data_IF_137685937662
#
_entry.id   IF_137685937662
#
_cell.length_a   1.000
_cell.length_b   1.000
_cell.length_c   1.000
_cell.angle_alpha   90.00
_cell.angle_beta   90.00
_cell.angle_gamma   90.00
#
_symmetry.space_group_name_H-M   'P 1'
#
loop_
_entity.id
_entity.type
_entity.pdbx_description
1 polymer ?
#
# COMPACT_ATOMS: atom_id res chain seq x y z
N UNK A 1 20.25 52.97 40.34
CA UNK A 1 19.11 52.43 40.56
C UNK A 1 18.37 52.71 39.25
N UNK A 2 18.91 51.79 38.14
CA UNK A 2 18.02 51.93 36.77
C UNK A 2 18.43 50.77 36.21
N UNK A 3 17.29 49.47 36.18
CA UNK A 3 17.79 48.63 35.42
C UNK A 3 17.54 47.84 33.84
N UNK A 4 18.35 48.08 33.48
CA UNK A 4 18.15 47.72 31.37
C UNK A 4 18.28 46.38 31.65
N UNK A 5 17.39 45.81 31.16
CA UNK A 5 16.59 44.30 30.61
C UNK A 5 17.33 43.88 29.31
N UNK A 6 18.33 42.79 29.82
CA UNK A 6 18.72 41.89 28.80
C UNK A 6 17.35 41.36 27.32
N UNK A 7 17.13 42.02 26.29
CA UNK A 7 15.96 40.83 25.19
C UNK A 7 17.17 40.12 24.67
N UNK A 8 17.26 38.97 25.32
CA UNK A 8 17.56 37.37 24.90
C UNK A 8 16.37 37.49 23.97
N UNK A 9 16.32 37.52 22.09
CA UNK A 9 15.71 36.89 21.21
C UNK A 9 16.03 35.84 21.50
N UNK A 10 14.71 34.51 21.76
CA UNK A 10 14.88 33.09 21.49
C UNK A 10 14.07 32.66 20.32
N UNK A 11 14.71 32.51 19.61
CA UNK A 11 14.60 31.92 17.78
C UNK A 11 13.74 30.36 18.32
N UNK A 12 12.62 30.09 18.46
CA UNK A 12 12.09 29.42 18.60
C UNK A 12 11.61 28.93 16.51
N UNK A 13 12.53 27.82 16.80
CA UNK A 13 12.73 27.07 15.55
C UNK A 13 11.17 25.23 15.73
N UNK A 14 10.04 25.92 15.25
CA UNK A 14 9.38 25.01 15.50
C UNK A 14 9.34 24.35 14.06
N UNK A 15 10.20 23.24 14.71
CA UNK A 15 10.39 22.02 13.66
C UNK A 15 8.98 21.61 13.37
N UNK A 16 8.25 21.62 12.53
CA UNK A 16 6.92 21.19 11.65
C UNK A 16 7.49 19.50 11.09
N UNK A 17 7.15 19.25 12.10
CA UNK A 17 7.05 17.84 11.42
C UNK A 17 6.05 17.29 10.33
N UNK A 18 6.27 17.37 9.06
CA UNK A 18 5.39 16.97 7.86
C UNK A 18 5.80 15.53 7.74
N UNK A 19 4.41 14.87 8.14
CA UNK A 19 4.84 13.75 7.44
C UNK A 19 4.62 13.36 5.84
N UNK A 20 5.95 13.37 5.51
CA UNK A 20 6.26 12.74 4.47
C UNK A 20 5.21 11.94 4.25
N UNK A 21 4.32 11.84 2.96
CA UNK A 21 4.05 10.91 2.55
C UNK A 21 4.72 9.80 1.68
N UNK A 22 4.12 8.45 1.24
CA UNK A 22 5.15 7.55 1.08
C UNK A 22 5.25 7.48 -0.60
N UNK A 23 6.95 7.08 -0.67
CA UNK A 23 6.98 7.18 -2.10
C UNK A 23 7.12 5.96 -2.91
N UNK A 24 6.92 5.57 -4.14
CA UNK A 24 7.07 4.65 -5.25
C UNK A 24 8.13 3.74 -4.76
N UNK A 25 9.48 4.48 -4.58
CA UNK A 25 10.43 3.21 -3.37
C UNK A 25 10.06 2.70 -2.37
N UNK A 26 8.87 3.33 -1.60
CA UNK A 26 8.48 2.84 -0.58
C UNK A 26 7.76 1.79 -0.05
N UNK A 27 7.14 1.69 -1.44
CA UNK A 27 5.97 0.98 -1.76
C UNK A 27 6.64 -0.45 -2.27
N UNK A 28 7.61 -0.07 -3.56
CA UNK A 28 8.20 -1.74 -3.88
C UNK A 28 9.23 -2.11 -2.97
N UNK A 29 9.99 -1.53 -1.65
CA UNK A 29 11.18 -1.86 -0.46
C UNK A 29 9.83 -2.79 0.07
N UNK A 30 8.37 -1.94 0.47
CA UNK A 30 7.39 -3.27 1.18
C UNK A 30 6.81 -4.09 0.69
N UNK A 31 7.18 -4.22 -1.00
CA UNK A 31 6.38 -5.40 -1.32
C UNK A 31 7.79 -6.44 -1.50
N UNK A 32 8.83 -5.69 -1.34
CA UNK A 32 10.07 -6.59 -1.66
C UNK A 32 10.25 -7.14 -0.04
N UNK A 33 10.23 -6.07 0.90
CA UNK A 33 10.02 -7.24 2.23
C UNK A 33 9.03 -8.43 2.46
N UNK A 34 7.48 -8.27 1.86
CA UNK A 34 6.72 -8.89 1.53
C UNK A 34 6.95 -10.43 1.37
N UNK A 35 7.73 -10.27 -0.15
CA UNK A 35 8.31 -11.57 -0.65
C UNK A 35 9.21 -12.20 0.67
N UNK A 36 9.99 -11.62 0.93
CA UNK A 36 11.24 -12.20 1.46
C UNK A 36 10.38 -13.20 2.73
N UNK A 37 9.42 -12.60 3.34
CA UNK A 37 8.84 -13.05 4.13
C UNK A 37 8.07 -13.86 4.02
N UNK A 38 7.30 -14.33 2.52
CA UNK A 38 6.10 -15.14 2.51
C UNK A 38 7.53 -16.35 1.97
N UNK A 39 8.66 -16.30 1.63
CA UNK A 39 9.52 -16.96 1.12
C UNK A 39 10.03 -17.65 2.58
N UNK A 40 9.97 -16.99 3.43
CA UNK A 40 10.57 -17.89 5.43
C UNK A 40 8.74 -18.77 5.54
N UNK A 41 8.25 -18.16 5.43
CA UNK A 41 6.67 -18.22 6.21
C UNK A 41 5.86 -19.62 5.32
N UNK A 42 6.04 -19.31 4.20
CA UNK A 42 5.13 -20.02 3.57
C UNK A 42 3.33 -18.92 2.99
N UNK A 43 3.07 -18.91 1.63
CA UNK A 43 2.10 -18.56 1.05
C UNK A 43 0.92 -17.96 2.17
N UNK A 44 0.77 -19.27 2.38
CA UNK A 44 -0.62 -19.37 3.44
C UNK A 44 -0.21 -18.32 4.63
N UNK A 45 0.52 -18.66 5.28
CA UNK A 45 0.97 -18.40 6.45
C UNK A 45 1.36 -16.33 6.50
N UNK A 46 2.00 -15.99 5.13
CA UNK A 46 1.84 -14.45 4.93
C UNK A 46 0.79 -13.56 4.83
N UNK A 47 -0.14 -14.78 4.06
CA UNK A 47 -1.43 -13.81 3.41
C UNK A 47 -2.50 -13.60 4.52
N UNK A 48 -2.25 -14.51 5.52
CA UNK A 48 -2.82 -14.71 6.90
C UNK A 48 -2.27 -13.40 7.63
N UNK A 49 -1.01 -12.79 7.98
CA UNK A 49 -0.30 -11.68 8.06
C UNK A 49 -0.81 -10.30 7.55
N UNK A 50 -0.85 -10.57 6.55
CA UNK A 50 -1.49 -9.00 5.49
C UNK A 50 -2.86 -8.97 5.99
N UNK A 51 -3.75 -9.58 6.64
CA UNK A 51 -4.92 -9.76 6.71
C UNK A 51 -4.91 -8.91 8.24
N UNK A 52 -3.59 -8.77 8.81
CA UNK A 52 -3.77 -7.81 10.19
C UNK A 52 -4.20 -6.31 10.16
N UNK A 53 -4.78 -5.56 10.57
CA UNK A 53 -4.99 -4.06 10.18
C UNK A 53 -3.49 -3.45 10.96
N UNK A 54 -2.92 -4.21 12.54
CA UNK A 54 -1.69 -4.26 13.23
C UNK A 54 -0.28 -4.75 12.21
N UNK A 55 -0.80 -5.56 10.95
CA UNK A 55 0.54 -6.21 10.62
C UNK A 55 2.11 -5.03 10.12
N UNK A 56 3.03 -5.78 10.70
CA UNK A 56 4.19 -4.99 9.92
C UNK A 56 4.00 -4.46 8.56
N UNK A 57 3.76 -4.98 7.91
CA UNK A 57 3.02 -4.48 5.96
C UNK A 57 1.79 -3.79 5.73
N UNK A 58 1.52 -2.64 7.41
CA UNK A 58 0.63 -1.58 7.37
C UNK A 58 1.37 -0.12 7.94
N UNK A 59 1.54 1.34 7.27
CA UNK A 59 2.11 2.09 7.73
C UNK A 59 1.28 3.04 7.23
N UNK A 60 0.23 3.87 8.13
CA UNK A 60 -0.47 4.51 6.94
C UNK A 60 -1.93 4.09 6.29
N UNK A 61 -1.40 4.74 4.61
CA UNK A 61 -1.66 4.26 3.26
C UNK A 61 -1.31 3.67 2.91
N UNK A 62 0.05 3.32 3.38
CA UNK A 62 0.85 2.05 2.67
C UNK A 62 0.64 1.04 2.89
N UNK A 63 -0.19 -0.08 2.31
CA UNK A 63 0.20 -1.38 3.14
C UNK A 63 0.07 -2.29 2.00
N UNK A 64 -0.09 -3.77 2.43
CA UNK A 64 0.08 -4.79 1.52
C UNK A 64 -1.40 -4.90 1.21
N UNK A 65 -1.96 -5.92 0.08
CA UNK A 65 -2.70 -6.64 0.02
C UNK A 65 -2.23 -7.84 -1.01
N UNK A 66 -3.43 -8.71 -1.48
CA UNK A 66 -3.24 -10.04 -1.67
C UNK A 66 -4.44 -10.17 -2.62
N UNK A 67 -4.41 -11.01 -3.65
CA UNK A 67 -5.56 -11.50 -4.47
C UNK A 67 -4.70 -12.95 -5.44
N UNK A 68 -5.49 -13.48 -5.71
CA UNK A 68 -4.98 -14.80 -6.65
C UNK A 68 -5.50 -14.35 -8.36
N UNK A 69 -4.89 -15.08 -8.97
CA UNK A 69 -5.56 -15.16 -10.27
C UNK A 69 -6.49 -15.50 -10.56
N UNK A 70 -7.84 -15.53 -10.21
CA UNK A 70 -9.16 -15.83 -10.43
C UNK A 70 -9.91 -14.43 -10.12
N UNK A 71 -8.87 -13.23 -9.11
CA UNK A 71 -9.42 -12.00 -8.72
C UNK A 71 -9.93 -12.49 -7.11
N UNK A 72 -9.62 -13.71 -6.44
CA UNK A 72 -10.58 -13.36 -5.04
C UNK A 72 -9.23 -12.80 -4.61
N UNK A 73 -9.72 -12.06 -3.33
CA UNK A 73 -9.11 -10.99 -2.32
C UNK A 73 -8.60 -11.94 -1.15
N UNK A 74 -7.31 -12.43 -1.24
CA UNK A 74 -7.07 -13.25 -0.36
C UNK A 74 -6.49 -12.43 1.28
N UNK A 75 -6.13 -11.04 0.55
CA UNK A 75 -5.71 -10.39 2.19
C UNK A 75 -6.14 -9.05 1.39
N UNK A 76 -6.49 -7.97 2.37
CA UNK A 76 -6.91 -6.56 2.45
C UNK A 76 -6.73 -6.00 3.82
N UNK A 77 -5.91 -5.04 4.48
CA UNK A 77 -5.86 -4.99 5.85
C UNK A 77 -6.92 -3.82 6.24
N UNK A 78 -7.54 -3.13 5.46
CA UNK A 78 -7.99 -1.41 5.59
C UNK A 78 -9.32 -1.43 4.96
N UNK A 79 -9.83 -2.69 4.18
CA UNK A 79 -11.70 -3.54 3.45
C UNK A 79 -11.90 -4.14 3.64
N UNK A 80 -13.09 -4.82 3.94
CA UNK A 80 -13.67 -6.33 3.75
C UNK A 80 -13.82 -6.68 2.78
N UNK A 81 -12.53 -7.12 2.09
CA UNK A 81 -13.29 -7.63 0.73
C UNK A 81 -12.32 -8.61 0.67
N UNK A 82 -11.93 -9.40 1.99
CA UNK A 82 -11.02 -11.27 1.94
C UNK A 82 -12.51 -11.64 1.31
N UNK A 83 -12.55 -12.77 0.47
CA UNK A 83 -13.36 -13.74 0.07
C UNK A 83 -14.05 -13.21 -1.18
N UNK A 84 -14.19 -11.61 -1.61
CA UNK A 84 -15.18 -11.54 -2.61
C UNK A 84 -14.04 -11.53 -3.93
N UNK A 85 -14.55 -12.03 -5.04
CA UNK A 85 -13.98 -11.97 -6.07
C UNK A 85 -14.15 -10.48 -6.79
N UNK A 86 -13.26 -9.84 -7.49
CA UNK A 86 -13.26 -8.62 -7.24
C UNK A 86 -12.45 -8.51 -9.10
N UNK A 87 -12.42 -9.82 -10.17
CA UNK A 87 -11.85 -9.95 -11.45
C UNK A 87 -12.64 -8.95 -12.29
N UNK A 88 -14.16 -8.74 -12.33
CA UNK A 88 -15.16 -7.69 -12.78
C UNK A 88 -14.83 -6.77 -12.54
N UNK A 89 -14.49 -5.81 -11.18
CA UNK A 89 -14.31 -4.66 -10.37
C UNK A 89 -13.99 -3.74 -11.56
N UNK A 90 -14.90 -2.55 -11.68
CA UNK A 90 -14.48 -1.42 -12.66
C UNK A 90 -14.29 -0.63 -11.52
N UNK A 91 -13.31 0.50 -11.19
CA UNK A 91 -13.04 2.02 -10.43
C UNK A 91 -13.72 2.34 -10.83
N UNK A 92 -13.93 3.79 -10.56
CA UNK A 92 -15.01 4.97 -11.01
C UNK A 92 -14.28 5.27 -12.60
N UNK A 93 -13.11 5.19 -12.83
CA UNK A 93 -12.73 5.31 -13.91
C UNK A 93 -13.30 4.71 -15.05
N UNK A 94 -13.52 3.01 -14.89
CA UNK A 94 -13.99 2.09 -15.48
C UNK A 94 -13.12 1.00 -15.77
N UNK A 95 -11.78 1.15 -15.19
CA UNK A 95 -10.39 0.60 -14.94
C UNK A 95 -10.48 -0.66 -14.42
N UNK A 96 -10.77 -1.87 -15.25
CA UNK A 96 -10.32 -3.40 -14.21
C UNK A 96 -9.32 -3.64 -13.18
N UNK A 97 -9.14 -2.71 -12.30
CA UNK A 97 -8.14 -2.94 -11.56
C UNK A 97 -7.29 -4.33 -11.30
N UNK A 98 -8.12 -4.90 -10.32
CA UNK A 98 -7.60 -6.58 -10.02
C UNK A 98 -7.25 -7.37 -12.10
N UNK A 99 -8.18 -7.65 -12.84
CA UNK A 99 -7.27 -7.71 -14.20
C UNK A 99 -6.00 -7.41 -14.46
N UNK A 100 -6.14 -6.11 -14.57
CA UNK A 100 -4.99 -5.51 -14.85
C UNK A 100 -3.93 -6.00 -13.97
N UNK A 101 -3.73 -5.75 -12.53
CA UNK A 101 -2.59 -6.33 -11.99
C UNK A 101 -2.54 -7.76 -12.06
N UNK A 102 -3.66 -8.53 -12.53
CA UNK A 102 -3.10 -10.41 -12.70
C UNK A 102 -2.49 -9.85 -14.29
N UNK A 103 -2.71 -9.56 -14.63
CA UNK A 103 -2.11 -9.57 -16.59
C UNK A 103 -0.71 -8.82 -16.49
N UNK A 104 -0.93 -7.84 -15.34
CA UNK A 104 0.88 -7.98 -15.21
C UNK A 104 1.61 -8.86 -15.08
N UNK A 105 0.91 -9.17 -13.51
CA UNK A 105 1.88 -10.68 -12.86
C UNK A 105 2.09 -11.67 -13.70
N UNK A 106 1.23 -12.01 -14.88
CA UNK A 106 1.29 -13.27 -15.49
C UNK A 106 2.23 -13.12 -17.20
N UNK A 107 1.86 -11.60 -17.28
CA UNK A 107 3.42 -11.38 -18.24
C UNK A 107 4.43 -11.36 -17.95
N UNK A 108 4.50 -10.57 -16.82
CA UNK A 108 6.19 -10.06 -16.68
C UNK A 108 6.75 -10.59 -15.50
N UNK A 109 5.95 -11.30 -14.42
CA UNK A 109 6.23 -11.96 -13.25
C UNK A 109 5.62 -10.50 -11.91
N UNK A 110 5.86 -9.09 -11.88
CA UNK A 110 6.13 -8.25 -11.41
C UNK A 110 5.81 -6.95 -12.43
N UNK A 111 5.11 -5.66 -11.88
CA UNK A 111 5.38 -4.45 -12.30
C UNK A 111 4.40 -3.46 -11.57
N UNK A 112 4.52 -2.30 -12.25
CA UNK A 112 4.10 -0.95 -11.81
C UNK A 112 2.51 -1.08 -12.35
N UNK A 113 1.28 -0.69 -11.98
CA UNK A 113 0.22 -0.45 -12.38
C UNK A 113 -0.84 0.65 -11.94
N UNK A 114 -1.36 1.66 -12.61
CA UNK A 114 -1.89 3.29 -12.25
C UNK A 114 -3.21 2.57 -12.53
N UNK A 115 -3.95 3.19 -11.35
CA UNK A 115 -5.56 3.04 -11.13
C UNK A 115 -5.84 3.92 -10.56
N UNK A 116 -7.39 4.26 -10.04
CA UNK A 116 -8.06 4.74 -9.04
C UNK A 116 -8.54 4.18 -7.48
N UNK A 117 -8.38 4.45 -7.23
CA UNK A 117 -8.95 3.85 -5.45
C UNK A 117 -9.28 4.81 -4.27
N UNK A 118 -10.46 4.22 -3.45
CA UNK A 118 -10.67 4.92 -2.44
C UNK A 118 -9.45 5.30 -1.31
N UNK A 119 -9.34 6.49 -1.24
CA UNK A 119 -8.27 7.12 -0.30
C UNK A 119 -8.50 6.81 1.51
N UNK A 120 -8.09 6.34 2.48
CA UNK A 120 -8.43 5.84 3.39
C UNK A 120 -8.57 6.96 3.85
N UNK A 121 -8.29 8.17 3.60
CA UNK A 121 -8.23 9.42 4.51
C UNK A 121 -9.01 10.68 4.29
N UNK A 122 -9.12 10.16 3.36
CA UNK A 122 -10.12 11.57 2.02
C UNK A 122 -11.34 11.24 1.99
N UNK A 123 -11.86 10.15 1.49
CA UNK A 123 -12.75 9.26 1.11
C UNK A 123 -12.99 9.79 -0.62
N UNK A 124 -12.57 9.68 -0.79
CA UNK A 124 -12.04 10.72 -2.62
C UNK A 124 -11.77 9.69 -3.21
N UNK A 125 -11.94 8.89 -4.53
CA UNK A 125 -11.13 8.15 -5.73
C UNK A 125 -10.16 9.29 -6.19
N UNK A 126 -9.01 8.75 -5.72
CA UNK A 126 -8.03 9.46 -6.03
C UNK A 126 -6.53 8.27 -6.91
N UNK A 127 -5.84 8.92 -7.66
CA UNK A 127 -5.14 8.22 -8.82
C UNK A 127 -4.14 8.00 -7.83
N UNK A 128 -3.58 6.05 -7.99
CA UNK A 128 -2.63 5.38 -7.19
C UNK A 128 -2.30 4.61 -8.13
N UNK A 129 -0.57 4.32 -7.60
CA UNK A 129 0.20 3.39 -8.58
C UNK A 129 0.50 2.43 -7.62
N UNK A 130 0.60 1.56 -8.05
CA UNK A 130 0.83 0.03 -6.96
C UNK A 130 1.90 -0.78 -7.90
N UNK A 131 3.08 -1.57 -7.11
CA UNK A 131 4.11 -2.36 -7.59
C UNK A 131 3.20 -3.62 -6.89
N UNK A 132 3.19 -4.91 -8.37
CA UNK A 132 2.49 -6.13 -7.84
C UNK A 132 3.34 -6.71 -8.20
N UNK A 133 3.65 -8.09 -7.23
CA UNK A 133 4.47 -9.50 -7.71
C UNK A 133 3.76 -10.90 -7.64
N UNK A 134 3.82 -11.76 -8.40
CA UNK A 134 3.46 -12.77 -7.90
C UNK A 134 4.38 -13.43 -6.83
N UNK A 135 3.51 -14.30 -6.40
CA UNK A 135 3.99 -15.27 -5.32
C UNK A 135 3.24 -16.65 -4.97
N UNK A 136 4.15 -17.68 -4.78
CA UNK A 136 3.97 -19.29 -4.87
C UNK A 136 3.31 -19.29 -6.53
N UNK A 137 2.50 -20.51 -7.04
CA UNK A 137 1.83 -20.62 -8.32
C UNK A 137 0.23 -19.90 -8.48
N UNK A 138 -0.09 -19.24 -7.70
CA UNK A 138 -1.19 -18.88 -7.58
C UNK A 138 -1.98 -17.42 -7.24
N UNK A 139 -0.84 -16.48 -7.16
CA UNK A 139 -0.79 -15.55 -5.94
C UNK A 139 -0.27 -14.20 -6.20
N UNK A 140 -0.62 -12.97 -6.02
CA UNK A 140 -0.03 -11.96 -5.82
C UNK A 140 -0.27 -11.28 -4.89
N UNK A 141 0.68 -10.24 -5.00
CA UNK A 141 0.68 -9.03 -3.96
C UNK A 141 1.22 -7.61 -4.23
N UNK A 142 0.75 -6.89 -3.38
CA UNK A 142 0.96 -5.40 -3.87
C UNK A 142 0.59 -4.71 -2.84
N UNK A 143 1.59 -3.32 -3.12
CA UNK A 143 1.28 -2.37 -2.31
C UNK A 143 1.63 -1.08 -3.68
N UNK A 144 0.80 0.29 -3.25
CA UNK A 144 1.40 1.60 -3.81
C UNK A 144 0.64 2.29 -2.83
N UNK A 145 1.13 3.48 -3.67
CA UNK A 145 1.28 4.93 -3.16
C UNK A 145 0.02 5.63 -4.25
N UNK A 146 -0.41 6.82 -3.28
CA UNK A 146 -1.90 7.80 -3.78
C UNK A 146 -0.53 8.84 -4.62
N UNK A 147 -1.37 9.33 -5.33
CA UNK A 147 -0.81 10.74 -6.56
C UNK A 147 -1.01 11.96 -6.31
#
# INVERSE_FOLDING_TARGET
MSKLVKFTAALLLSVTFANAESTQADAKALVDRGVEFCKKVGVAACVEEFNKPESQFVKDDLYIWANDFDGIITAHPKKPLKGKNMYRYKDKAGTQLFKDFIDKVKADGSGWVDYVWDHPTRGEQTPKTSYVIGIGENQLIGAGVYK
#
